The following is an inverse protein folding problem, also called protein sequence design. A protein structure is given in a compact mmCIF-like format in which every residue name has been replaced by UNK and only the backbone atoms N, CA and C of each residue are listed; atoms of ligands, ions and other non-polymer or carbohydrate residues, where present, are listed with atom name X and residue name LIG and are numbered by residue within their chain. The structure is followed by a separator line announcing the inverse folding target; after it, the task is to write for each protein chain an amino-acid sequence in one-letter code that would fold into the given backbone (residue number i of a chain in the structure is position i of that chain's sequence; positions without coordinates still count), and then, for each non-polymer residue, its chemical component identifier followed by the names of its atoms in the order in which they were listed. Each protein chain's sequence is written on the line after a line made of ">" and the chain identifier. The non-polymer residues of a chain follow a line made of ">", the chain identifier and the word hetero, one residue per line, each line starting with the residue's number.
data_IF_144094625351
#
_entry.id   IF_144094625351
#
_cell.length_a   1.000
_cell.length_b   1.000
_cell.length_c   1.000
_cell.angle_alpha   90.00
_cell.angle_beta   90.00
_cell.angle_gamma   90.00
#
_symmetry.space_group_name_H-M   'P 1'
#
loop_
_entity.id
_entity.type
_entity.pdbx_description
1 polymer ?
#
# COMPACT_ATOMS: atom_id res chain seq x y z
N UNK A 1 12.50 -8.75 -15.63
CA UNK A 1 11.49 -7.35 -16.02
C UNK A 1 10.74 -6.70 -15.01
N UNK A 2 10.54 -7.17 -14.08
CA UNK A 2 9.92 -6.37 -12.96
C UNK A 2 11.15 -5.32 -12.32
N UNK A 3 12.26 -5.61 -11.38
CA UNK A 3 13.23 -5.12 -11.52
C UNK A 3 13.41 -3.94 -12.30
N UNK A 4 13.27 -4.47 -13.64
CA UNK A 4 13.73 -3.06 -14.56
C UNK A 4 12.93 -1.86 -14.58
N UNK A 5 11.88 -2.34 -14.67
CA UNK A 5 10.52 -2.05 -14.18
C UNK A 5 10.46 -1.20 -13.48
N UNK A 6 11.08 -1.05 -12.23
CA UNK A 6 11.40 -0.63 -10.88
C UNK A 6 12.29 0.63 -10.78
N UNK A 7 13.41 0.37 -11.57
CA UNK A 7 14.85 1.31 -11.92
C UNK A 7 14.08 2.18 -12.92
N UNK A 8 13.56 2.19 -14.16
CA UNK A 8 12.67 2.97 -14.81
C UNK A 8 11.66 3.80 -14.68
N UNK A 9 10.58 3.28 -13.22
CA UNK A 9 10.00 4.17 -13.01
C UNK A 9 10.78 5.28 -11.73
N UNK A 10 11.95 4.64 -11.26
CA UNK A 10 12.64 6.16 -10.66
C UNK A 10 12.72 4.88 -8.95
N UNK A 11 12.98 4.02 -8.70
CA UNK A 11 14.11 2.90 -7.75
C UNK A 11 14.87 3.36 -8.23
N UNK A 12 15.57 3.36 -6.97
CA UNK A 12 17.10 3.98 -6.69
C UNK A 12 18.74 2.19 -6.21
N UNK A 13 17.57 1.52 -5.34
CA UNK A 13 18.24 0.73 -4.55
C UNK A 13 16.95 -0.56 -4.40
N UNK A 14 17.48 -1.86 -4.78
CA UNK A 14 16.51 -3.06 -4.78
C UNK A 14 16.90 -4.10 -4.16
N UNK A 15 16.55 -4.97 -3.39
CA UNK A 15 17.38 -6.06 -2.48
C UNK A 15 16.17 -7.35 -3.58
N UNK A 16 17.56 -7.86 -3.88
CA UNK A 16 16.37 -9.23 -4.92
C UNK A 16 16.64 -11.31 -3.88
N UNK A 17 15.88 -11.32 -3.49
CA UNK A 17 15.87 -13.17 -2.72
C UNK A 17 15.46 -14.05 -3.90
N UNK A 18 15.89 -14.96 -4.26
CA UNK A 18 15.44 -15.78 -5.44
C UNK A 18 14.77 -16.94 -4.73
N UNK A 19 13.51 -17.39 -5.11
CA UNK A 19 12.85 -17.98 -4.85
C UNK A 19 12.44 -19.31 -5.86
N UNK A 20 12.83 -20.20 -5.44
CA UNK A 20 12.77 -21.54 -6.57
C UNK A 20 11.17 -21.53 -7.14
N UNK A 21 10.77 -21.73 -8.38
CA UNK A 21 9.49 -21.61 -8.66
C UNK A 21 8.76 -22.98 -8.03
N UNK A 22 7.34 -22.68 -7.55
CA UNK A 22 6.84 -23.73 -6.73
C UNK A 22 6.86 -23.67 -5.31
N UNK A 23 7.61 -23.20 -4.97
CA UNK A 23 8.43 -23.05 -3.99
C UNK A 23 7.74 -21.46 -2.60
N UNK A 24 7.17 -22.42 -1.67
CA UNK A 24 6.48 -20.74 -0.69
C UNK A 24 7.53 -19.57 -0.41
N UNK A 25 7.18 -18.45 -0.50
CA UNK A 25 8.22 -17.11 -0.43
C UNK A 25 8.28 -17.08 0.92
N UNK A 26 7.46 -17.45 2.18
CA UNK A 26 7.47 -17.33 3.30
C UNK A 26 8.24 -18.91 3.98
N UNK A 27 8.82 -18.49 5.05
CA UNK A 27 9.17 -20.04 5.79
C UNK A 27 10.73 -19.78 6.35
N UNK A 28 11.45 -20.62 7.01
CA UNK A 28 12.37 -20.60 7.77
C UNK A 28 13.37 -20.79 6.42
N UNK A 29 14.32 -19.40 6.02
CA UNK A 29 15.37 -19.33 4.96
C UNK A 29 14.79 -18.98 3.85
N UNK A 30 13.76 -19.17 3.26
CA UNK A 30 12.58 -18.40 2.55
C UNK A 30 13.31 -16.91 2.31
N UNK A 31 12.55 -16.74 0.96
CA UNK A 31 12.82 -15.09 0.60
C UNK A 31 12.36 -14.44 1.32
N UNK A 32 11.22 -13.91 2.23
CA UNK A 32 10.82 -13.03 2.76
C UNK A 32 11.86 -12.85 4.28
N UNK A 33 12.04 -14.48 5.02
CA UNK A 33 12.91 -14.40 5.96
C UNK A 33 14.33 -13.44 5.59
N UNK A 34 14.44 -13.52 4.53
CA UNK A 34 16.33 -13.18 4.53
C UNK A 34 16.00 -11.49 3.90
N UNK A 35 15.02 -11.32 3.38
CA UNK A 35 14.28 -9.71 3.43
C UNK A 35 14.45 -8.87 4.41
N UNK A 36 13.41 -9.80 5.72
CA UNK A 36 13.17 -9.53 6.91
C UNK A 36 14.60 -8.97 7.42
N UNK A 37 15.46 -9.24 7.40
CA UNK A 37 16.88 -8.76 8.12
C UNK A 37 17.39 -7.47 7.53
N UNK A 38 16.80 -6.93 6.33
CA UNK A 38 17.32 -5.32 6.58
C UNK A 38 16.08 -4.72 6.40
N UNK A 39 17.00 -3.97 7.60
CA UNK A 39 15.49 -2.76 7.88
C UNK A 39 14.92 -1.40 6.59
N UNK A 40 16.51 -0.98 5.91
CA UNK A 40 15.84 -0.17 4.86
C UNK A 40 15.25 -0.57 3.53
N UNK A 41 14.29 -2.23 4.00
CA UNK A 41 13.31 -2.35 3.01
C UNK A 41 12.39 -1.38 3.51
N UNK A 42 11.61 -0.67 2.53
CA UNK A 42 10.27 0.15 2.96
C UNK A 42 9.07 -0.42 2.03
N UNK A 43 9.44 -1.56 1.06
CA UNK A 43 8.18 -1.71 -0.19
C UNK A 43 8.73 -3.18 -0.47
N UNK A 44 7.76 -4.00 -0.12
CA UNK A 44 8.23 -5.51 -0.87
C UNK A 44 6.99 -6.09 -1.59
N UNK A 45 7.47 -6.96 -2.65
CA UNK A 45 6.79 -7.53 -3.18
C UNK A 45 7.12 -8.89 -4.02
N UNK A 46 6.39 -9.53 -4.56
CA UNK A 46 6.60 -10.91 -5.26
C UNK A 46 5.89 -10.82 -6.23
N UNK A 47 6.35 -10.45 -7.63
CA UNK A 47 6.47 -9.88 -9.16
C UNK A 47 5.67 -11.33 -9.69
N UNK A 48 4.33 -10.88 -10.06
CA UNK A 48 4.06 -12.58 -10.68
C UNK A 48 3.16 -13.42 -9.92
N UNK A 49 3.32 -13.69 -8.27
CA UNK A 49 2.75 -14.57 -7.56
C UNK A 49 1.25 -13.85 -7.21
N UNK A 50 -0.03 -14.37 -7.60
CA UNK A 50 -1.11 -14.25 -7.40
C UNK A 50 -1.56 -14.89 -6.55
N UNK A 51 -1.35 -15.75 -6.00
CA UNK A 51 -1.89 -16.67 -5.05
C UNK A 51 -2.46 -16.23 -3.74
N UNK A 52 -3.35 -16.72 -2.89
CA UNK A 52 -3.37 -16.68 -1.58
C UNK A 52 -2.21 -16.66 -0.85
N UNK A 53 -1.95 -17.93 -0.93
CA UNK A 53 -0.55 -18.18 0.21
C UNK A 53 0.50 -16.77 0.36
N UNK A 54 0.92 -16.68 -1.15
CA UNK A 54 1.87 -15.22 -1.13
C UNK A 54 1.52 -14.12 -0.98
N UNK A 55 -0.09 -14.08 -1.91
CA UNK A 55 -0.41 -12.61 -0.92
C UNK A 55 -0.47 -12.42 0.49
N UNK A 56 -1.06 -13.39 1.12
CA UNK A 56 -0.97 -13.62 2.90
C UNK A 56 0.55 -13.58 3.57
N UNK A 57 1.23 -13.98 2.78
CA UNK A 57 2.80 -14.16 3.36
C UNK A 57 3.27 -12.63 3.28
N UNK A 58 3.43 -12.08 2.19
CA UNK A 58 3.84 -10.73 2.24
C UNK A 58 2.73 -9.60 2.95
N UNK A 59 1.33 -9.95 2.91
CA UNK A 59 0.98 -8.94 4.03
C UNK A 59 1.28 -9.30 5.32
N UNK A 60 1.68 -10.34 5.75
CA UNK A 60 1.73 -11.28 7.15
C UNK A 60 3.45 -10.52 7.26
N UNK A 61 4.36 -10.25 6.71
CA UNK A 61 5.55 -9.83 6.94
C UNK A 61 5.27 -8.37 6.67
N UNK A 62 4.91 -7.65 6.17
CA UNK A 62 4.45 -6.62 6.43
C UNK A 62 3.83 -5.81 7.66
N UNK A 63 2.65 -6.30 8.05
CA UNK A 63 2.12 -6.67 9.69
C UNK A 63 3.32 -6.87 10.85
N UNK A 64 4.01 -7.86 10.36
CA UNK A 64 5.12 -7.77 11.81
C UNK A 64 5.81 -7.08 11.60
N UNK A 65 6.51 -6.51 10.83
CA UNK A 65 8.00 -5.28 10.56
C UNK A 65 7.58 -3.92 10.44
N UNK A 66 6.01 -3.86 10.55
CA UNK A 66 5.51 -2.44 10.14
C UNK A 66 6.37 -1.33 9.56
N UNK A 67 7.17 -1.33 9.00
CA UNK A 67 8.17 -0.43 8.17
C UNK A 67 8.27 -0.23 7.05
N UNK A 68 7.12 -1.48 6.29
CA UNK A 68 7.10 -1.68 4.94
C UNK A 68 6.46 -2.21 4.22
N UNK A 69 5.62 -1.85 3.04
CA UNK A 69 4.07 -2.12 2.64
C UNK A 69 4.36 -3.22 1.58
N UNK A 70 3.45 -3.95 1.39
CA UNK A 70 3.46 -5.30 0.39
C UNK A 70 2.59 -4.44 -0.94
N UNK A 71 3.16 -4.78 -1.91
CA UNK A 71 2.41 -4.44 -3.13
C UNK A 71 1.85 -5.76 -3.96
N UNK A 72 1.41 -6.06 -4.23
CA UNK A 72 0.00 -7.22 -4.67
C UNK A 72 -0.13 -7.27 -5.80
N UNK A 73 0.34 -8.28 -7.07
CA UNK A 73 -0.52 -8.07 -7.88
C UNK A 73 -1.42 -9.22 -8.17
N UNK A 74 -2.70 -8.56 -8.85
CA UNK A 74 -3.49 -9.44 -9.50
C UNK A 74 -3.49 -10.41 -10.69
N UNK A 75 -4.26 -11.19 -10.86
CA UNK A 75 -4.10 -12.22 -12.21
C UNK A 75 -3.96 -11.29 -13.26
N UNK A 76 -3.35 -11.38 -14.39
CA UNK A 76 -2.98 -10.82 -15.68
C UNK A 76 -4.04 -10.58 -15.93
N UNK A 77 -5.26 -11.37 -16.41
CA UNK A 77 -6.60 -11.19 -17.29
C UNK A 77 -7.65 -11.75 -16.13
N UNK A 78 -8.54 -11.40 -15.91
CA UNK A 78 -9.89 -12.04 -15.63
C UNK A 78 -11.21 -11.77 -16.29
N UNK A 79 -11.64 -12.88 -15.77
CA UNK A 79 -13.01 -13.21 -17.10
C UNK A 79 -14.34 -12.14 -16.52
N UNK A 80 -14.43 -12.19 -14.61
CA UNK A 80 -15.22 -11.43 -13.80
C UNK A 80 -14.45 -10.34 -12.88
N UNK A 81 -14.45 -9.28 -13.39
CA UNK A 81 -14.00 -8.30 -12.19
C UNK A 81 -14.58 -8.03 -11.27
N UNK A 82 -15.80 -8.55 -10.27
CA UNK A 82 -16.17 -8.82 -9.55
C UNK A 82 -15.69 -9.91 -8.40
N UNK A 83 -14.95 -11.01 -9.12
CA UNK A 83 -13.64 -11.84 -8.52
C UNK A 83 -12.99 -10.73 -7.76
N UNK A 84 -12.56 -9.74 -8.63
CA UNK A 84 -11.74 -9.01 -7.94
C UNK A 84 -11.97 -8.42 -6.55
N UNK A 85 -13.00 -8.33 -6.23
CA UNK A 85 -13.92 -7.14 -4.71
C UNK A 85 -13.87 -8.30 -4.07
N UNK A 86 -14.22 -10.07 -3.70
CA UNK A 86 -14.36 -10.79 -3.17
C UNK A 86 -13.10 -11.59 -2.42
N UNK A 87 -12.88 -11.71 -1.42
CA UNK A 87 -12.21 -11.93 -0.57
C UNK A 87 -11.27 -13.33 -1.27
N UNK A 88 -10.11 -13.69 -1.96
CA UNK A 88 -10.18 -15.36 -1.96
C UNK A 88 -9.97 -16.01 -0.57
N UNK A 89 -10.55 -17.29 -0.72
CA UNK A 89 -10.65 -18.54 0.15
C UNK A 89 -10.18 -19.33 0.04
N UNK A 90 -9.20 -20.11 1.16
CA UNK A 90 -9.01 -21.02 0.73
C UNK A 90 -9.98 -22.83 0.32
N UNK A 91 -10.39 -23.21 -0.72
CA UNK A 91 -11.27 -23.75 -0.98
C UNK A 91 -11.07 -25.12 -0.44
N UNK A 92 -11.79 -25.45 0.51
CA UNK A 92 -12.42 -26.77 0.95
C UNK A 92 -12.65 -27.33 -0.30
N UNK A 93 -11.95 -28.27 -0.93
CA UNK A 93 -12.30 -29.13 -2.21
C UNK A 93 -12.48 -30.15 -1.87
N UNK A 94 -13.87 -29.97 -1.70
CA UNK A 94 -15.12 -31.32 -1.38
C UNK A 94 -14.67 -31.88 -2.35
N UNK A 95 -13.70 -32.90 -2.31
CA UNK A 95 -13.66 -34.03 -3.25
C UNK A 95 -15.18 -34.55 -3.90
N UNK A 96 -15.27 -34.66 -5.02
CA UNK A 96 -16.65 -35.94 -5.26
C UNK A 96 -16.80 -36.94 -5.14
N UNK A 97 -17.39 -37.86 -3.93
CA UNK A 97 -17.43 -39.14 -4.33
C UNK A 97 -18.34 -39.36 -5.05
N UNK A 98 -17.64 -40.47 -6.09
CA UNK A 98 -18.46 -40.94 -6.81
C UNK A 98 -19.42 -41.66 -6.41
N UNK A 99 -20.94 -41.05 -6.61
CA UNK A 99 -22.32 -41.51 -6.38
C UNK A 99 -23.20 -41.47 -7.35
N UNK A 100 -23.62 -43.03 -7.34
CA UNK A 100 -23.78 -43.24 -8.69
C UNK A 100 -25.15 -42.74 -9.00
N UNK A 101 -26.11 -42.58 -10.15
CA UNK A 101 -27.49 -42.43 -10.66
C UNK A 101 -28.33 -41.19 -10.71
N UNK A 102 -28.88 -40.50 -11.47
CA UNK A 102 -29.76 -40.34 -11.67
C UNK A 102 -30.54 -38.52 -10.96
N UNK A 103 -30.56 -38.27 -12.33
CA UNK A 103 -31.81 -36.53 -11.91
C UNK A 103 -31.09 -35.90 -11.99
N UNK A 104 -30.93 -34.64 -12.82
CA UNK A 104 -30.36 -33.21 -13.33
C UNK A 104 -31.10 -32.77 -11.84
N UNK A 105 -30.60 -32.18 -11.05
CA UNK A 105 -31.23 -31.18 -9.82
C UNK A 105 -30.71 -29.85 -10.89
N UNK A 106 -31.40 -28.54 -10.57
CA UNK A 106 -31.14 -27.56 -10.51
C UNK A 106 -29.33 -26.86 -10.66
N UNK A 107 -28.86 -26.75 -10.82
CA UNK A 107 -27.01 -26.32 -11.02
C UNK A 107 -27.75 -25.01 -10.42
N UNK A 108 -27.27 -25.01 -9.03
CA UNK A 108 -26.85 -23.82 -8.16
C UNK A 108 -25.75 -22.84 -8.66
N UNK A 109 -25.57 -21.68 -8.91
CA UNK A 109 -24.41 -20.92 -9.52
C UNK A 109 -23.70 -21.33 -8.69
N UNK A 110 -22.62 -21.41 -9.30
CA UNK A 110 -21.01 -22.00 -9.05
C UNK A 110 -20.51 -20.69 -8.13
N UNK A 111 -20.02 -20.72 -6.51
CA UNK A 111 -19.85 -19.75 -5.62
C UNK A 111 -18.20 -19.28 -6.68
N UNK A 112 -18.47 -18.13 -7.32
CA UNK A 112 -17.58 -17.47 -7.68
C UNK A 112 -16.06 -17.57 -6.77
N UNK A 113 -15.12 -18.04 -6.92
CA UNK A 113 -13.73 -18.23 -6.11
C UNK A 113 -13.28 -16.70 -5.92
N UNK A 114 -13.18 -15.96 -5.13
CA UNK A 114 -12.76 -14.20 -4.88
C UNK A 114 -11.22 -14.75 -5.44
N UNK A 115 -10.47 -13.30 -5.62
CA UNK A 115 -9.10 -13.38 -6.11
C UNK A 115 -9.09 -11.99 -5.09
N UNK A 116 -9.20 -11.45 -4.51
CA UNK A 116 -8.92 -9.90 -4.17
C UNK A 116 -8.22 -10.92 -2.64
N UNK A 117 -7.17 -10.41 -2.42
CA UNK A 117 -5.72 -10.68 -1.33
C UNK A 117 -6.79 -10.60 -0.04
N UNK A 118 -6.52 -11.00 1.24
CA UNK A 118 -7.38 -11.05 2.61
C UNK A 118 -7.13 -9.62 2.99
N UNK A 119 -7.92 -8.81 3.32
CA UNK A 119 -7.69 -7.48 4.29
C UNK A 119 -6.67 -7.31 5.25
N UNK A 120 -5.94 -6.19 5.24
CA UNK A 120 -4.82 -5.95 6.24
C UNK A 120 -5.67 -4.44 7.08
N UNK A 121 -5.89 -5.29 8.28
CA UNK A 121 -6.52 -4.11 9.64
C UNK A 121 -5.73 -2.69 9.19
N UNK A 122 -4.77 -2.85 9.50
CA UNK A 122 -3.77 -1.35 9.84
C UNK A 122 -2.87 -1.08 8.24
N UNK A 123 -3.83 -1.78 6.90
CA UNK A 123 -3.63 -1.73 5.67
C UNK A 123 -1.86 -1.39 5.10
N UNK A 124 -0.89 -2.72 5.52
CA UNK A 124 0.07 -2.90 4.98
C UNK A 124 -0.08 -3.61 3.82
N UNK A 125 -0.95 -4.25 2.62
CA UNK A 125 -1.40 -4.06 1.26
C UNK A 125 -2.00 -3.46 0.75
N UNK A 126 -0.91 -3.38 -0.80
CA UNK A 126 -1.83 -2.55 -1.64
C UNK A 126 -2.13 -3.84 -3.26
N UNK A 127 -3.11 -3.61 -3.89
CA UNK A 127 -3.58 -4.71 -5.03
C UNK A 127 -3.57 -3.98 -6.13
N UNK A 128 -3.18 -4.42 -7.39
CA UNK A 128 -2.95 -3.45 -8.29
C UNK A 128 -3.73 -4.42 -9.19
N UNK A 129 -4.35 -4.06 -10.09
CA UNK A 129 -4.76 -4.31 -11.57
C UNK A 129 -4.98 -3.72 -12.66
N UNK A 130 -4.51 -4.02 -14.23
CA UNK A 130 -4.40 -5.10 -14.56
C UNK A 130 -2.81 -5.15 -14.82
N UNK A 131 -2.37 -6.33 -15.33
CA UNK A 131 -0.78 -6.07 -15.76
C UNK A 131 -0.53 -5.12 -16.89
N UNK A 132 0.93 -5.25 -17.35
CA UNK A 132 1.00 -4.43 -18.19
C UNK A 132 1.36 -5.20 -19.67
N UNK A 133 1.65 -4.26 -20.37
CA UNK A 133 2.19 -5.10 -21.91
C UNK A 133 3.74 -4.20 -21.53
N UNK A 134 4.73 -4.75 -22.32
CA UNK A 134 6.32 -3.95 -21.92
C UNK A 134 6.70 -4.64 -23.28
N UNK A 135 8.18 -4.12 -23.41
CA UNK A 135 8.97 -4.49 -24.22
C UNK A 135 9.77 -5.34 -23.14
N UNK A 136 10.42 -6.74 -23.23
CA UNK A 136 11.07 -7.14 -22.22
C UNK A 136 12.38 -6.85 -22.32
N UNK A 137 13.06 -6.99 -20.85
CA UNK A 137 14.09 -6.40 -20.81
C UNK A 137 15.24 -7.22 -21.11
N UNK A 138 14.88 -8.28 -21.87
CA UNK A 138 16.11 -9.43 -22.43
C UNK A 138 16.39 -9.71 -23.61
N UNK A 139 15.16 -9.08 -24.28
CA UNK A 139 14.95 -9.27 -25.83
C UNK A 139 13.65 -7.92 -26.33
N UNK A 140 14.18 -7.21 -26.53
CA UNK A 140 13.51 -5.57 -26.38
C UNK A 140 12.61 -5.69 -28.01
N UNK A 141 12.71 -7.24 -28.64
CA UNK A 141 11.60 -7.39 -29.58
C UNK A 141 10.71 -7.80 -29.11
N UNK A 142 10.23 -8.78 -28.34
CA UNK A 142 9.56 -8.84 -27.79
C UNK A 142 8.81 -8.34 -26.81
N UNK A 143 7.25 -8.47 -27.32
CA UNK A 143 6.33 -7.73 -26.17
C UNK A 143 6.09 -8.74 -25.09
N UNK A 144 5.69 -8.50 -24.25
CA UNK A 144 5.41 -9.36 -23.21
C UNK A 144 4.45 -8.95 -21.99
N UNK A 145 3.91 -9.69 -21.36
CA UNK A 145 2.91 -9.48 -20.12
C UNK A 145 3.77 -9.47 -18.57
N UNK A 146 3.68 -8.19 -18.01
CA UNK A 146 4.34 -7.98 -16.71
C UNK A 146 3.74 -7.73 -15.85
N UNK A 147 3.80 -8.33 -14.76
CA UNK A 147 3.32 -7.85 -13.26
C UNK A 147 3.33 -6.47 -13.10
N UNK A 148 2.40 -5.81 -12.39
CA UNK A 148 2.84 -4.05 -12.35
C UNK A 148 3.72 -4.00 -11.30
N UNK A 149 3.86 -4.85 -10.27
CA UNK A 149 4.38 -4.46 -8.92
C UNK A 149 5.78 -3.80 -8.72
N UNK A 150 6.34 -4.38 -9.30
CA UNK A 150 7.87 -3.70 -9.87
C UNK A 150 7.79 -2.25 -10.21
N UNK A 151 6.90 -1.97 -11.21
CA UNK A 151 7.27 -0.59 -12.11
C UNK A 151 6.15 0.23 -10.82
N UNK A 152 4.93 -0.48 -9.98
CA UNK A 152 4.53 0.67 -9.22
C UNK A 152 5.41 1.27 -7.73
N UNK A 153 6.32 0.26 -7.77
CA UNK A 153 7.68 -0.04 -6.38
C UNK A 153 8.06 1.21 -6.60
N UNK A 154 8.75 1.35 -8.01
CA UNK A 154 9.46 2.06 -8.90
C UNK A 154 8.56 3.90 -8.74
N UNK A 155 7.48 4.02 -9.15
CA UNK A 155 5.87 4.97 -8.61
C UNK A 155 6.48 5.51 -7.69
N UNK A 156 6.48 4.45 -6.17
CA UNK A 156 6.43 4.92 -5.03
C UNK A 156 7.70 5.69 -4.88
N UNK A 157 9.05 5.10 -5.23
CA UNK A 157 10.17 5.60 -4.83
C UNK A 157 10.37 7.09 -5.89
N UNK A 158 9.74 7.31 -6.70
CA UNK A 158 9.96 8.38 -7.43
C UNK A 158 8.88 9.48 -7.16
N UNK A 159 7.73 8.95 -6.38
CA UNK A 159 6.93 10.12 -5.75
C UNK A 159 7.07 10.41 -4.64
N UNK A 160 7.91 9.88 -3.75
CA UNK A 160 8.58 9.64 -2.53
C UNK A 160 9.78 10.75 -2.41
N UNK A 161 10.37 10.90 -3.99
CA UNK A 161 11.65 11.81 -4.25
C UNK A 161 11.21 12.71 -4.42
N UNK A 162 10.39 12.92 -4.95
CA UNK A 162 9.56 14.28 -6.21
C UNK A 162 8.90 14.95 -5.03
N UNK A 163 8.03 14.75 -4.40
CA UNK A 163 6.74 14.94 -3.57
C UNK A 163 6.64 14.65 -2.12
N UNK A 164 7.33 13.80 -1.45
CA UNK A 164 7.27 13.27 -0.15
C UNK A 164 6.67 12.09 -0.32
N UNK A 165 6.87 11.36 1.17
CA UNK A 165 5.62 10.14 1.38
C UNK A 165 4.28 10.18 1.08
N UNK A 166 4.13 11.87 1.61
CA UNK A 166 2.60 12.11 2.06
C UNK A 166 1.82 12.38 0.61
N UNK A 167 2.12 12.03 -0.31
CA UNK A 167 1.49 11.99 -1.74
C UNK A 167 1.18 10.58 -2.16
N UNK A 168 0.19 11.12 -2.16
CA UNK A 168 -0.66 9.69 -2.82
C UNK A 168 0.30 9.40 -4.37
N UNK A 169 0.74 8.03 -4.82
CA UNK A 169 1.38 7.74 -6.17
C UNK A 169 0.47 6.99 -7.03
N UNK A 170 -0.66 8.21 -6.60
CA UNK A 170 -1.42 7.57 -8.24
C UNK A 170 -1.67 9.15 -8.78
N UNK A 171 -2.34 8.72 -10.34
CA UNK A 171 -2.28 10.02 -11.17
C UNK A 171 -1.13 10.20 -11.70
N UNK A 172 0.06 8.78 -11.39
CA UNK A 172 1.34 9.25 -12.32
C UNK A 172 1.04 8.39 -13.36
N UNK A 173 2.82 8.80 -14.93
CA UNK A 173 2.40 7.79 -15.66
C UNK A 173 3.52 6.53 -15.22
N UNK A 174 2.84 5.14 -15.87
CA UNK A 174 3.70 4.00 -15.94
C UNK A 174 4.84 4.16 -16.96
N UNK A 175 6.01 4.19 -16.56
CA UNK A 175 7.18 4.47 -17.45
C UNK A 175 7.77 2.82 -18.52
N UNK A 176 7.94 2.75 -19.04
CA UNK A 176 7.93 1.75 -19.93
C UNK A 176 6.59 0.32 -20.18
N UNK A 177 5.60 1.00 -20.01
CA UNK A 177 4.58 0.14 -19.90
C UNK A 177 3.67 0.82 -21.76
N UNK A 178 3.74 -0.42 -22.70
CA UNK A 178 2.92 0.21 -24.47
C UNK A 178 1.83 -0.40 -24.22
N UNK A 179 1.08 -1.06 -23.17
CA UNK A 179 0.05 -1.55 -23.16
C UNK A 179 -1.08 -1.67 -21.74
N UNK A 180 -2.03 -2.54 -22.03
CA UNK A 180 -2.58 -3.09 -20.72
C UNK A 180 -3.13 -4.53 -21.16
N UNK A 181 -2.53 -5.39 -20.39
CA UNK A 181 -3.85 -6.63 -20.46
C UNK A 181 -5.10 -7.10 -20.90
N UNK A 182 -5.67 -5.87 -19.83
CA UNK A 182 -6.90 -5.47 -19.88
C UNK A 182 -7.20 -4.31 -19.52
N UNK A 183 -8.24 -3.71 -20.32
CA UNK A 183 -8.94 -2.21 -19.87
C UNK A 183 -10.37 -2.03 -18.81
N UNK A 184 -9.70 -1.30 -18.00
CA UNK A 184 -10.81 -1.24 -17.20
C UNK A 184 -11.71 0.18 -17.27
N UNK A 185 -13.08 -0.21 -17.63
CA UNK A 185 -14.06 1.45 -17.37
C UNK A 185 -13.84 2.34 -16.74
N UNK A 186 -14.55 3.41 -16.64
CA UNK A 186 -14.72 4.40 -15.51
C UNK A 186 -15.86 3.26 -14.24
N UNK A 187 -17.26 2.86 -14.94
CA UNK A 187 -18.04 2.43 -14.23
C UNK A 187 -17.52 0.94 -13.25
N UNK A 188 -16.67 0.32 -13.91
CA UNK A 188 -16.00 -1.03 -13.19
C UNK A 188 -15.13 -0.07 -12.33
N UNK A 189 -13.62 0.98 -12.57
CA UNK A 189 -13.21 1.02 -11.41
C UNK A 189 -14.26 1.62 -10.42
N UNK A 190 -15.21 2.38 -10.59
CA UNK A 190 -16.19 2.70 -9.59
C UNK A 190 -16.50 1.61 -8.31
N UNK A 191 -16.77 0.29 -9.02
CA UNK A 191 -16.97 -1.11 -8.01
C UNK A 191 -15.67 -1.48 -7.53
N UNK A 192 -14.54 -1.40 -7.91
CA UNK A 192 -13.27 -2.25 -7.82
C UNK A 192 -12.54 -1.25 -7.03
N UNK A 193 -12.30 0.01 -6.80
CA UNK A 193 -11.80 0.81 -5.93
C UNK A 193 -12.17 1.47 -4.44
N UNK A 194 -13.75 1.07 -4.11
CA UNK A 194 -13.76 0.94 -2.79
C UNK A 194 -13.64 -0.26 -1.65
N UNK A 195 -13.00 -1.38 -2.95
CA UNK A 195 -12.94 -2.44 -2.33
C UNK A 195 -11.30 -2.75 -2.36
N UNK A 196 -10.15 -1.54 -2.58
CA UNK A 196 -9.45 -1.52 -2.40
C UNK A 196 -8.55 -2.01 -3.75
N UNK A 197 -9.28 -2.43 -4.71
CA UNK A 197 -8.44 -2.73 -6.41
C UNK A 197 -7.71 -1.47 -6.53
N UNK A 198 -6.15 -1.03 -7.07
CA UNK A 198 -5.50 0.22 -7.12
C UNK A 198 -5.93 -0.51 -9.05
N UNK A 199 -6.55 0.63 -9.69
CA UNK A 199 -7.03 0.16 -11.38
C UNK A 199 -5.62 0.92 -11.85
N UNK A 200 -4.63 0.45 -12.84
CA UNK A 200 -3.97 0.84 -13.76
C UNK A 200 -4.98 1.67 -15.17
N UNK A 201 -4.86 2.45 -15.57
CA UNK A 201 -6.11 2.67 -16.54
C UNK A 201 -4.75 3.45 -17.75
N UNK A 202 -5.47 3.67 -18.92
CA UNK A 202 -4.99 4.28 -20.06
C UNK A 202 -5.99 5.25 -20.26
N UNK A 203 -5.10 6.39 -20.86
CA UNK A 203 -6.24 7.92 -21.17
C UNK A 203 -5.31 8.34 -22.01
N UNK A 204 -6.25 8.58 -23.58
CA UNK A 204 -5.84 8.70 -24.46
C UNK A 204 -5.29 9.99 -24.91
N UNK A 205 -5.12 10.85 -23.93
CA UNK A 205 -4.21 12.40 -24.13
C UNK A 205 -2.60 12.05 -22.96
N UNK A 206 -2.95 11.33 -21.94
CA UNK A 206 -2.11 11.21 -20.59
C UNK A 206 -0.92 10.05 -20.78
N UNK A 207 -1.88 9.07 -22.01
CA UNK A 207 -1.05 7.65 -21.87
C UNK A 207 -1.65 6.67 -20.12
N UNK A 208 -0.60 5.92 -19.96
CA UNK A 208 -1.04 4.66 -19.20
C UNK A 208 -0.48 5.35 -17.72
N UNK A 209 -1.38 5.32 -16.60
CA UNK A 209 -1.36 6.18 -15.30
C UNK A 209 -2.19 4.89 -14.19
N UNK A 210 -1.93 4.96 -12.99
CA UNK A 210 -1.74 4.46 -11.90
C UNK A 210 -3.10 4.93 -10.94
N UNK A 211 -4.18 4.71 -11.24
CA UNK A 211 -5.83 5.23 -10.65
C UNK A 211 -6.41 4.75 -9.54
N UNK A 212 -5.70 4.95 -8.44
CA UNK A 212 -5.49 4.28 -7.32
C UNK A 212 -4.85 4.27 -6.65
N UNK A 213 -5.08 4.70 -4.69
CA UNK A 213 -4.17 4.65 -4.11
C UNK A 213 -4.73 3.88 -2.37
N UNK A 214 -5.59 3.22 -3.07
CA UNK A 214 -6.13 2.22 -1.42
C UNK A 214 -4.97 0.87 -1.07
N UNK A 215 -5.50 0.90 0.30
CA UNK A 215 -5.03 -0.38 0.56
C UNK A 215 -6.08 -1.72 1.06
N UNK A 216 -5.34 -2.45 1.88
CA UNK A 216 -6.44 -3.46 1.60
C UNK A 216 -7.15 -3.66 3.04
N UNK A 217 -7.14 -2.14 3.36
CA UNK A 217 -7.74 -1.97 4.85
C UNK A 217 -9.30 -2.08 4.67
N UNK A 218 -10.23 -2.61 5.24
CA UNK A 218 -11.56 -2.39 5.74
C UNK A 218 -12.21 -0.95 5.50
N UNK A 219 -13.29 -1.38 5.12
CA UNK A 219 -13.99 0.25 4.59
C UNK A 219 -14.25 1.04 6.06
N UNK A 220 -14.06 2.56 5.64
CA UNK A 220 -14.21 3.63 6.78
C UNK A 220 -13.01 3.41 7.74
N UNK A 221 -11.90 2.61 7.60
CA UNK A 221 -10.74 3.11 8.69
C UNK A 221 -9.85 4.22 8.35
N UNK A 222 -9.62 4.56 9.22
CA UNK A 222 -8.01 5.26 9.12
C UNK A 222 -6.79 5.26 7.94
N UNK A 223 -6.63 3.85 7.91
CA UNK A 223 -5.84 2.90 7.06
C UNK A 223 -6.19 2.89 5.54
N UNK A 224 -6.95 3.78 5.09
CA UNK A 224 -7.68 3.16 3.90
C UNK A 224 -6.61 3.60 2.40
N UNK A 225 -5.64 4.01 2.89
CA UNK A 225 -4.90 5.14 1.99
C UNK A 225 -3.46 5.00 1.70
N UNK A 226 -2.90 4.66 0.92
CA UNK A 226 -1.45 4.13 0.68
C UNK A 226 -0.43 4.73 1.32
N UNK A 227 -0.68 6.39 1.07
CA UNK A 227 0.67 7.20 1.68
C UNK A 227 0.19 7.34 2.98
N UNK A 228 -0.95 7.42 3.64
CA UNK A 228 -1.05 7.83 5.09
C UNK A 228 -0.34 6.28 5.60
N UNK A 229 -0.28 5.55 5.36
CA UNK A 229 -0.19 4.07 6.13
C UNK A 229 1.51 4.31 5.85
N UNK A 230 1.98 4.57 4.62
CA UNK A 230 3.49 4.66 4.26
C UNK A 230 4.07 5.73 4.76
N UNK A 231 3.16 6.72 5.14
CA UNK A 231 3.72 8.17 5.91
C UNK A 231 4.18 7.58 7.64
N UNK A 232 2.93 7.13 8.17
CA UNK A 232 3.10 6.30 9.98
C UNK A 232 4.51 5.14 9.52
N UNK A 233 4.56 4.42 8.53
CA UNK A 233 5.97 3.82 8.68
C UNK A 233 6.77 4.56 8.82
N UNK A 234 7.00 5.42 7.72
CA UNK A 234 8.05 6.33 7.92
C UNK A 234 8.45 7.54 8.72
N UNK A 235 7.14 7.75 9.71
CA UNK A 235 7.60 8.73 11.16
C UNK A 235 7.86 7.42 12.19
N UNK A 236 7.09 6.46 12.53
CA UNK A 236 7.76 5.46 13.12
C UNK A 236 9.05 5.21 13.10
N UNK A 237 9.76 4.73 12.21
CA UNK A 237 10.70 4.11 11.86
C UNK A 237 11.90 5.45 12.13
N UNK A 238 12.02 6.64 11.49
CA UNK A 238 12.54 7.71 11.65
C UNK A 238 12.42 7.84 13.17
N UNK A 239 11.29 8.23 13.97
CA UNK A 239 11.76 7.88 15.55
C UNK A 239 12.63 6.98 16.37
N UNK A 240 12.02 6.01 15.64
CA UNK A 240 13.11 4.70 16.64
C UNK A 240 14.34 4.92 16.39
N UNK A 241 15.01 5.00 14.80
CA UNK A 241 16.25 5.50 14.49
C UNK A 241 17.07 6.44 15.08
N UNK A 242 16.09 7.96 15.33
CA UNK A 242 16.52 9.08 15.50
C UNK A 242 16.48 8.84 17.31
N UNK A 243 15.85 8.07 17.80
CA UNK A 243 15.45 8.11 19.81
C UNK A 243 16.68 7.03 20.21
N UNK A 244 17.42 6.00 19.36
CA UNK A 244 18.23 5.34 19.63
C UNK A 244 19.36 5.78 20.88
N UNK A 245 19.51 7.40 20.50
CA UNK A 245 20.49 7.75 21.73
C UNK A 245 20.22 7.35 23.40
N UNK A 246 18.70 7.83 23.40
CA UNK A 246 17.90 7.58 24.83
C UNK A 246 17.83 6.69 25.39
N UNK A 247 18.38 5.13 24.78
CA UNK A 247 19.11 3.70 25.76
C UNK A 247 20.16 3.73 26.55
N UNK A 248 19.84 3.31 27.65
CA UNK A 248 20.93 3.79 28.73
C UNK A 248 20.62 5.15 29.07
N UNK A 249 20.27 6.06 28.64
CA UNK A 249 20.58 7.63 29.25
C UNK A 249 19.31 7.24 30.83
N UNK A 250 19.89 8.26 31.58
CA UNK A 250 18.83 8.44 32.83
C UNK A 250 17.30 8.67 33.01
N UNK A 251 16.54 8.06 33.44
CA UNK A 251 14.98 8.44 33.07
C UNK A 251 14.38 9.23 34.15
N UNK A 252 14.32 10.14 33.64
CA UNK A 252 14.18 11.77 34.08
C UNK A 252 13.07 12.47 33.55
N UNK A 253 13.04 13.57 34.24
CA UNK A 253 11.94 14.56 33.53
C UNK A 253 12.95 15.63 32.30
N UNK A 254 14.40 15.09 32.49
CA UNK A 254 15.18 16.03 31.57
C UNK A 254 15.43 15.39 30.07
N UNK A 255 15.51 13.97 30.21
CA UNK A 255 15.06 13.20 28.84
C UNK A 255 13.98 12.96 28.42
N UNK A 256 12.54 12.96 29.09
CA UNK A 256 11.43 13.19 28.43
C UNK A 256 10.78 14.59 27.38
N UNK A 257 11.67 15.52 28.30
CA UNK A 257 11.71 17.20 27.48
C UNK A 257 12.77 16.59 25.83
N UNK A 258 13.63 16.17 26.52
CA UNK A 258 15.23 16.50 25.11
C UNK A 258 14.16 15.44 24.10
N UNK A 259 13.39 14.11 24.29
CA UNK A 259 12.88 13.42 23.44
C UNK A 259 11.04 13.76 22.91
N UNK A 260 10.50 15.07 23.90
CA UNK A 260 9.39 15.42 23.55
C UNK A 260 10.05 16.31 22.44
N UNK A 261 11.01 17.71 22.59
CA UNK A 261 11.67 18.65 21.73
C UNK A 261 12.53 18.31 20.34
N UNK A 262 13.17 16.98 20.07
CA UNK A 262 13.27 16.17 19.22
C UNK A 262 12.34 15.78 18.38
N UNK A 263 11.71 14.77 19.14
CA UNK A 263 10.22 14.34 17.95
C UNK A 263 9.36 15.18 17.55
N UNK A 264 9.21 16.43 18.38
CA UNK A 264 8.37 18.08 18.20
C UNK A 264 8.86 18.32 16.85
N UNK A 265 10.68 18.57 17.21
CA UNK A 265 11.07 19.14 15.80
C UNK A 265 11.12 18.62 14.51
N UNK A 266 11.13 17.48 14.57
CA UNK A 266 10.66 16.30 13.44
C UNK A 266 9.44 16.74 13.12
N UNK A 267 8.14 16.49 13.77
CA UNK A 267 6.94 16.68 12.85
C UNK A 267 6.94 17.83 12.41
N UNK A 268 7.33 19.21 13.25
CA UNK A 268 7.51 20.56 12.98
C UNK A 268 7.76 20.77 11.44
N UNK A 269 8.82 19.99 11.24
CA UNK A 269 9.17 19.93 9.91
C UNK A 269 8.31 18.95 8.69
N UNK A 270 7.93 18.19 8.87
CA UNK A 270 7.19 17.16 8.51
C UNK A 270 5.52 18.14 8.17
N UNK A 271 5.36 19.13 8.71
CA UNK A 271 4.33 19.92 9.00
C UNK A 271 4.10 20.98 7.55
N UNK A 272 5.36 21.02 8.03
CA UNK A 272 5.56 22.77 7.21
C UNK A 272 6.16 21.85 5.57
N UNK A 273 6.40 20.61 5.53
CA UNK A 273 6.52 19.90 4.19
C UNK A 273 4.83 19.90 3.18
N UNK A 274 3.78 20.28 4.27
CA UNK A 274 2.40 20.00 3.48
C UNK A 274 1.82 18.46 4.37
N UNK A 275 2.84 17.56 4.92
CA UNK A 275 2.63 16.05 5.14
C UNK A 275 1.45 15.97 6.47
N UNK A 276 1.33 16.95 7.13
CA UNK A 276 0.38 17.07 8.23
C UNK A 276 -0.85 18.32 7.77
N UNK A 277 -1.91 17.86 8.72
CA UNK A 277 -3.06 18.79 8.46
C UNK A 277 -2.83 19.37 9.91
N UNK A 278 -3.33 21.08 9.67
CA UNK A 278 -3.45 21.69 10.98
C UNK A 278 -2.84 23.29 10.07
N UNK A 279 -3.83 24.16 10.66
CA UNK A 279 -3.73 26.02 10.74
C UNK A 279 -1.81 26.01 11.33
N UNK A 280 -1.93 25.28 12.41
CA UNK A 280 -0.95 25.58 13.72
C UNK A 280 -0.16 24.37 13.96
N UNK A 281 0.65 24.04 13.94
CA UNK A 281 1.63 22.98 14.29
C UNK A 281 1.33 21.87 15.52
N UNK A 282 0.47 22.81 16.82
CA UNK A 282 -0.25 22.12 17.95
C UNK A 282 -2.01 21.69 17.26
N UNK A 283 -2.34 21.87 15.89
CA UNK A 283 -3.52 21.33 15.76
C UNK A 283 -3.12 19.96 14.43
N UNK A 284 -2.22 20.31 13.81
CA UNK A 284 -1.22 19.00 13.24
C UNK A 284 -0.74 17.52 13.76
N UNK A 285 0.01 17.74 15.18
CA UNK A 285 0.44 16.68 15.66
C UNK A 285 0.38 17.26 17.51
N UNK A 286 0.71 16.28 17.94
CA UNK A 286 1.34 16.27 19.60
C UNK A 286 2.24 15.21 19.93
N UNK A 287 3.12 15.72 20.92
CA UNK A 287 3.95 14.66 21.47
C UNK A 287 3.99 14.96 23.03
N UNK A 288 3.31 13.96 23.86
CA UNK A 288 3.32 13.57 25.41
C UNK A 288 4.25 12.63 25.66
N UNK A 289 5.78 13.25 26.51
CA UNK A 289 6.32 12.22 27.06
C UNK A 289 6.76 13.15 29.04
N UNK A 290 5.78 13.11 29.75
CA UNK A 290 5.50 13.52 31.00
C UNK A 290 5.49 12.22 32.24
N UNK A 291 5.56 12.57 33.21
CA UNK A 291 5.29 12.47 34.38
C UNK A 291 3.73 11.28 34.62
N UNK A 292 2.95 11.40 33.22
CA UNK A 292 1.55 10.66 33.19
C UNK A 292 1.55 9.88 32.66
N UNK A 293 2.47 9.88 31.44
CA UNK A 293 3.01 8.89 30.51
C UNK A 293 4.03 7.92 31.43
N UNK A 294 4.84 8.14 31.90
CA UNK A 294 6.07 7.82 32.74
C UNK A 294 5.87 8.03 34.15
N UNK A 295 4.88 7.29 34.76
CA UNK A 295 4.63 6.95 36.46
C UNK A 295 5.88 5.62 36.82
N UNK A 296 6.18 5.95 38.55
CA UNK A 296 7.04 5.27 39.02
C UNK A 296 6.99 3.99 38.20
N UNK A 297 6.26 2.96 38.74
CA UNK A 297 6.47 1.98 37.27
C UNK A 297 6.66 1.45 36.75
N UNK A 298 6.60 2.26 35.59
CA UNK A 298 7.03 2.31 33.76
C UNK A 298 8.49 3.22 34.14
N UNK A 299 8.99 3.75 35.19
CA UNK A 299 10.52 4.36 35.52
C UNK A 299 11.53 3.09 36.14
N UNK A 300 10.75 2.95 37.32
CA UNK A 300 11.34 1.43 37.77
C UNK A 300 11.23 0.11 36.97
N UNK A 301 10.22 -0.21 36.15
CA UNK A 301 10.46 -0.95 34.71
C UNK A 301 11.23 -0.62 33.95
N UNK A 302 12.50 0.40 33.80
CA UNK A 302 13.31 0.89 32.70
C UNK A 302 12.79 1.36 31.10
N UNK A 303 11.20 2.26 31.34
CA UNK A 303 10.62 1.95 30.53
C UNK A 303 10.25 3.73 29.89
N UNK A 304 10.50 3.89 29.00
CA UNK A 304 10.42 5.84 28.61
C UNK A 304 8.99 5.73 27.68
N UNK A 305 7.86 5.71 28.20
CA UNK A 305 6.75 6.02 27.39
C UNK A 305 5.92 7.14 26.80
N UNK A 306 6.48 7.10 25.28
CA UNK A 306 6.30 8.64 24.26
C UNK A 306 4.95 8.38 23.72
N UNK A 307 3.83 8.92 23.77
CA UNK A 307 2.55 8.76 23.48
C UNK A 307 2.78 10.05 22.07
N UNK A 308 1.94 10.00 20.83
CA UNK A 308 2.10 10.51 19.96
C UNK A 308 1.20 10.41 18.77
N UNK A 309 0.03 11.64 18.55
CA UNK A 309 -0.83 11.47 17.84
C UNK A 309 -0.37 12.69 16.52
N UNK A 310 -1.01 12.49 15.72
CA UNK A 310 -0.81 13.00 14.25
C UNK A 310 -2.08 13.13 13.10
N UNK A 311 -2.15 14.55 12.56
CA UNK A 311 -3.23 14.70 11.55
C UNK A 311 -2.56 13.86 10.36
N UNK A 312 -2.66 13.28 9.49
CA UNK A 312 -2.29 13.01 8.29
C UNK A 312 -3.03 13.96 7.00
N UNK A 313 -2.54 14.26 6.00
CA UNK A 313 -2.81 14.56 4.44
C UNK A 313 -3.53 13.22 4.27
N UNK A 314 -4.51 13.43 3.65
CA UNK A 314 -5.14 12.57 2.24
C UNK A 314 -5.95 12.76 1.35
N UNK A 315 -6.09 12.28 0.26
CA UNK A 315 -6.13 12.23 -1.06
C UNK A 315 -7.15 12.60 -1.49
N UNK A 316 -7.53 14.10 -2.46
CA UNK A 316 -8.81 14.05 -3.08
C UNK A 316 -9.06 12.54 -4.25
N UNK A 317 -9.57 11.90 -3.98
CA UNK A 317 -10.03 11.21 -4.72
C UNK A 317 -11.33 11.28 -5.74
N UNK A 318 -12.18 12.74 -5.85
CA UNK A 318 -12.81 12.53 -6.33
C UNK A 318 -13.20 14.43 -6.42
N UNK A 319 -13.56 14.81 -7.57
CA UNK A 319 -13.63 16.16 -7.77
C UNK A 319 -14.89 15.79 -8.27
N UNK A 320 -15.94 16.87 -7.67
CA UNK A 320 -17.40 16.90 -8.24
C UNK A 320 -17.89 18.28 -8.60
N UNK A 321 -18.19 18.38 -9.73
CA UNK A 321 -18.53 20.10 -10.38
C UNK A 321 -20.04 20.10 -10.20
N UNK A 322 -20.67 20.78 -9.65
CA UNK A 322 -22.40 21.57 -9.75
C UNK A 322 -22.02 22.28 -10.65
N UNK A 323 -22.58 22.18 -11.87
CA UNK A 323 -22.95 23.50 -13.26
C UNK A 323 -24.37 23.81 -13.06
N UNK A 324 -24.76 24.71 -12.81
CA UNK A 324 -26.27 25.13 -13.04
C UNK A 324 -26.16 26.12 -14.37
N UNK A 325 -27.65 25.94 -14.78
CA UNK A 325 -27.83 26.91 -16.04
C UNK A 325 -28.66 28.31 -15.01
N UNK A 326 -28.53 29.13 -15.28
CA UNK A 326 -29.14 29.95 -14.64
C UNK A 326 -29.63 31.41 -15.82
N UNK A 327 -30.95 31.66 -15.83
CA UNK A 327 -31.31 32.87 -16.73
C UNK A 327 -30.30 34.04 -17.16
N UNK A 328 -29.69 34.33 -16.47
CA UNK A 328 -28.79 35.56 -15.81
C UNK A 328 -27.30 35.07 -15.99
N UNK A 329 -27.08 33.99 -16.73
CA UNK A 329 -25.41 33.84 -17.22
C UNK A 329 -25.45 32.40 -16.00
N UNK A 330 -24.35 31.93 -16.18
CA UNK A 330 -23.61 30.52 -15.79
C UNK A 330 -23.41 30.74 -14.04
N UNK A 331 -23.82 30.59 -13.17
CA UNK A 331 -22.77 30.28 -12.00
C UNK A 331 -22.30 29.17 -11.61
N UNK A 332 -21.04 29.21 -10.99
CA UNK A 332 -20.39 27.47 -10.49
C UNK A 332 -20.39 27.94 -9.34
N UNK A 333 -21.18 27.31 -8.21
CA UNK A 333 -21.38 26.97 -7.51
C UNK A 333 -20.06 25.87 -7.01
N UNK A 334 -19.09 26.29 -6.04
CA UNK A 334 -18.08 25.36 -5.61
C UNK A 334 -18.22 24.60 -4.05
N UNK A 335 -18.66 23.67 -4.26
CA UNK A 335 -19.38 22.92 -2.56
C UNK A 335 -17.72 22.48 -2.44
#
# INVERSE_FOLDING_TARGET
>A
NAVYGFFLNGGSRCYVANVPDGTAIAGKGAGLDALAMIDEIAIIAAPGRTDLASHSALIASAEELKDRIAILDAPATVDDLRTLTIVATVGTGAVPEPGEGGTKAPTKPKATAGLRPPPSDAGFGAFYFPWLRGRDAMDPEKTISIPPSGHIAGIYARTDGERGVHKAPANVVVRGALGLTQFVSRAEQETLNPEGVNCIRYFSREGIRVWGARTLAPRGTSWKYVNVRRLFSMIEESIAISTRWVVFEPNDVVLWKAIQRDIGAFLTLLWRQGALVGARPEDAFFVKCDAETNPDDVVEAGQVVVVIGIAPVKPAEFVIFRIGQSPTGTTVEAA
#
